data_IF_034095770752
#
_entry.id   IF_034095770752
#
_cell.length_a   1.000
_cell.length_b   1.000
_cell.length_c   1.000
_cell.angle_alpha   90.00
_cell.angle_beta   90.00
_cell.angle_gamma   90.00
#
_symmetry.space_group_name_H-M   'P 1'
#
loop_
_entity.id
_entity.type
_entity.pdbx_description
1 polymer ?
#
# COMPACT_ATOMS: atom_id res chain seq x y z
N UNK A 1 -0.26 -1.46 23.58
CA UNK A 1 -0.86 -0.96 22.37
C UNK A 1 -0.90 -2.57 21.76
N UNK A 2 -2.56 -2.80 21.06
CA UNK A 2 -2.10 -3.84 20.28
C UNK A 2 -1.66 -4.03 18.98
N UNK A 3 -0.66 -4.67 18.68
CA UNK A 3 -0.30 -4.75 17.23
C UNK A 3 -1.26 -5.16 16.23
N UNK A 4 -2.14 -4.65 15.35
CA UNK A 4 -3.15 -5.61 14.89
C UNK A 4 -2.20 -5.93 13.16
N UNK A 5 -2.38 -7.11 13.28
CA UNK A 5 -1.35 -7.86 12.39
C UNK A 5 -2.45 -8.26 11.19
N UNK A 6 -2.65 -7.72 10.19
CA UNK A 6 -3.42 -7.88 9.17
C UNK A 6 -2.93 -9.47 8.59
N UNK A 7 -3.98 -10.56 8.66
CA UNK A 7 -3.29 -11.80 7.67
C UNK A 7 -2.51 -11.51 6.37
N UNK A 8 -1.77 -12.25 6.27
CA UNK A 8 -1.07 -12.43 4.73
C UNK A 8 -1.89 -12.71 3.99
N UNK A 9 -2.24 -12.13 2.25
CA UNK A 9 -2.71 -12.33 1.58
C UNK A 9 -2.03 -13.54 0.96
N UNK A 10 -2.30 -15.07 0.49
CA UNK A 10 -1.72 -16.05 -0.31
C UNK A 10 -2.33 -16.01 -1.88
N UNK A 11 -3.38 -15.18 -2.29
CA UNK A 11 -3.43 -15.49 -3.62
C UNK A 11 -4.81 -16.79 -3.59
N UNK A 12 -5.20 -17.23 -2.22
CA UNK A 12 -6.24 -17.87 -2.14
C UNK A 12 -7.70 -17.29 -1.60
N UNK A 13 -7.07 -16.62 -0.11
CA UNK A 13 -7.88 -15.68 -0.17
C UNK A 13 -8.23 -14.72 -0.09
N UNK A 14 -9.45 -13.72 0.22
CA UNK A 14 -10.70 -13.18 -0.14
C UNK A 14 -9.80 -11.99 -0.17
N UNK A 15 -9.39 -11.88 -1.17
CA UNK A 15 -8.51 -10.45 -1.34
C UNK A 15 -9.54 -9.13 -0.83
N UNK A 16 -10.43 -8.58 -1.54
CA UNK A 16 -11.41 -7.58 -1.34
C UNK A 16 -11.36 -7.30 0.76
N UNK A 17 -11.75 -8.73 1.36
CA UNK A 17 -11.42 -8.61 2.67
C UNK A 17 -10.14 -8.20 3.63
N UNK A 18 -8.78 -9.09 2.25
CA UNK A 18 -7.86 -8.62 2.70
C UNK A 18 -7.50 -7.36 2.64
N UNK A 19 -7.99 -6.65 1.50
CA UNK A 19 -7.78 -5.13 1.09
C UNK A 19 -8.49 -4.45 1.89
N UNK A 20 -9.97 -4.73 2.71
CA UNK A 20 -10.32 -3.68 3.73
C UNK A 20 -9.43 -4.05 4.78
N UNK A 21 -8.93 -4.50 5.47
CA UNK A 21 -8.07 -5.09 6.59
C UNK A 21 -6.89 -4.07 6.33
N UNK A 22 -6.17 -4.08 5.02
CA UNK A 22 -5.52 -2.89 4.58
C UNK A 22 -5.18 -2.23 4.56
N UNK A 23 -6.34 -1.42 4.45
CA UNK A 23 -6.52 -0.14 4.05
C UNK A 23 -6.94 0.52 5.36
N UNK A 24 -7.61 -0.56 6.59
CA UNK A 24 -7.83 -0.36 7.60
C UNK A 24 -6.03 0.33 8.34
N UNK A 25 -5.11 -0.44 8.42
CA UNK A 25 -4.08 -0.57 8.55
C UNK A 25 -3.28 0.63 8.32
N UNK A 26 -3.62 0.66 7.18
CA UNK A 26 -3.10 1.97 6.31
C UNK A 26 -3.23 3.14 6.96
N UNK A 27 -5.11 3.37 6.83
CA UNK A 27 -5.08 4.49 7.79
C UNK A 27 -4.96 4.62 9.29
N UNK A 28 -4.56 4.01 10.01
CA UNK A 28 -4.40 3.41 11.46
C UNK A 28 -2.71 4.29 11.26
N UNK A 29 -2.35 4.06 10.37
CA UNK A 29 -0.38 4.59 10.53
C UNK A 29 -0.24 6.37 9.59
N UNK A 30 -1.38 6.65 9.19
CA UNK A 30 -1.28 7.75 8.47
C UNK A 30 -0.96 7.96 6.91
N UNK A 31 -1.71 6.91 6.49
CA UNK A 31 -0.88 6.12 4.70
C UNK A 31 -1.73 5.80 4.58
N UNK A 32 -3.41 5.72 4.32
CA UNK A 32 -4.66 5.88 3.50
C UNK A 32 -4.89 6.58 2.48
N UNK A 33 -4.00 7.88 2.22
CA UNK A 33 -3.93 9.16 1.62
C UNK A 33 -3.13 8.85 0.10
N UNK A 34 -2.53 7.47 0.07
CA UNK A 34 -1.49 6.57 -0.78
C UNK A 34 -2.23 5.61 -1.49
N UNK A 35 -3.83 4.94 -1.18
CA UNK A 35 -4.53 4.18 -1.76
C UNK A 35 -5.53 4.69 -2.28
N UNK A 36 -5.83 6.13 -2.10
CA UNK A 36 -6.66 6.27 -3.19
C UNK A 36 -5.62 7.68 -4.51
N UNK A 37 -5.84 6.84 -5.67
CA UNK A 37 -5.67 7.46 -6.85
C UNK A 37 -5.81 8.82 -6.75
N UNK A 38 -6.27 9.77 -5.45
CA UNK A 38 -5.78 10.79 -5.82
C UNK A 38 -4.33 11.60 -5.22
N UNK A 39 -3.18 11.47 -6.29
CA UNK A 39 -2.28 12.46 -5.89
C UNK A 39 -2.27 13.32 -5.43
N UNK A 40 -2.16 13.92 -4.15
CA UNK A 40 -1.75 15.36 -3.11
C UNK A 40 -1.95 16.46 -4.49
N UNK A 41 -2.80 17.00 -4.66
CA UNK A 41 -2.96 18.19 -5.60
C UNK A 41 -2.14 19.43 -4.72
N UNK A 42 -0.71 19.39 -5.49
CA UNK A 42 -0.01 20.08 -4.90
C UNK A 42 0.18 21.90 -5.30
N UNK A 43 -0.17 22.64 -4.45
CA UNK A 43 -0.07 23.82 -4.51
C UNK A 43 1.27 24.72 -4.75
N UNK A 44 1.52 25.01 -5.76
CA UNK A 44 3.05 25.83 -5.88
C UNK A 44 3.98 25.00 -5.71
N UNK A 45 4.79 25.63 -6.64
CA UNK A 45 6.26 24.48 -6.85
C UNK A 45 7.34 25.11 -5.51
N UNK A 46 7.19 25.51 -4.90
CA UNK A 46 8.22 25.93 -3.65
C UNK A 46 8.21 24.94 -2.78
N UNK A 47 6.63 24.93 -1.97
CA UNK A 47 5.90 24.05 -0.90
C UNK A 47 6.02 22.39 -1.74
N UNK A 48 6.48 22.62 -3.65
CA UNK A 48 6.77 21.60 -4.62
C UNK A 48 7.39 20.06 -4.43
N UNK A 49 8.60 20.69 -3.24
CA UNK A 49 9.67 19.32 -3.53
C UNK A 49 9.33 18.77 -1.73
N UNK A 50 9.19 19.39 -0.97
CA UNK A 50 9.15 18.87 0.72
C UNK A 50 8.36 17.74 0.51
N UNK A 51 6.24 18.60 0.36
CA UNK A 51 5.87 17.32 0.71
C UNK A 51 5.67 15.66 -0.44
N UNK A 52 6.69 16.11 -1.34
CA UNK A 52 6.74 15.18 -2.61
C UNK A 52 7.81 13.86 -1.95
N UNK A 53 8.78 14.19 -1.26
CA UNK A 53 9.62 13.62 -0.62
C UNK A 53 8.75 13.00 0.43
N UNK A 54 7.79 14.01 1.04
CA UNK A 54 7.15 13.55 2.19
C UNK A 54 5.86 12.30 1.60
N UNK A 55 5.36 12.51 0.62
CA UNK A 55 4.66 11.82 -0.22
C UNK A 55 5.32 10.28 -0.81
N UNK A 56 6.75 10.05 -1.16
CA UNK A 56 7.32 9.81 -1.42
C UNK A 56 7.84 8.41 -0.32
N UNK A 57 8.30 8.98 0.76
CA UNK A 57 8.40 8.49 2.27
C UNK A 57 6.96 7.79 2.76
N UNK A 58 5.80 8.29 2.69
CA UNK A 58 4.80 7.93 2.89
C UNK A 58 4.24 6.67 2.05
N UNK A 59 4.78 6.73 0.84
CA UNK A 59 4.43 5.60 -0.23
C UNK A 59 5.32 4.49 -0.22
N UNK A 60 6.56 4.75 0.37
CA UNK A 60 7.83 3.72 0.47
C UNK A 60 6.89 2.48 1.83
N UNK A 61 7.07 3.34 2.70
CA UNK A 61 6.14 3.08 4.46
C UNK A 61 4.96 1.78 3.95
N UNK A 62 4.15 2.47 2.78
CA UNK A 62 2.70 1.62 2.20
C UNK A 62 3.51 0.61 1.85
N UNK A 63 4.34 0.85 0.49
CA UNK A 63 4.37 -0.70 -0.27
C UNK A 63 5.45 -1.16 0.55
N UNK A 64 6.01 -1.52 2.03
CA UNK A 64 6.75 -1.57 2.62
C UNK A 64 5.61 -2.91 3.63
N UNK A 65 4.66 -1.72 3.77
CA UNK A 65 4.08 -2.42 4.36
C UNK A 65 2.57 -3.45 4.35
N UNK A 66 2.87 -3.51 3.07
CA UNK A 66 1.75 -4.16 2.27
C UNK A 66 2.88 -5.22 2.04
N UNK A 67 3.67 -5.48 1.17
CA UNK A 67 5.13 -6.49 1.58
C UNK A 67 4.88 -7.46 2.54
N UNK A 68 5.02 -7.08 3.44
CA UNK A 68 5.37 -7.96 4.67
C UNK A 68 3.67 -8.59 5.25
N UNK A 69 2.92 -7.84 4.77
CA UNK A 69 1.51 -8.38 4.95
C UNK A 69 0.86 -9.46 3.52
N UNK A 70 2.31 -9.74 2.63
CA UNK A 70 1.81 -10.74 1.73
C UNK A 70 2.45 -12.21 2.25
N UNK A 71 2.19 -13.89 1.56
CA UNK A 71 3.07 -15.01 1.18
C UNK A 71 4.16 -14.60 0.37
N UNK A 72 5.32 -15.68 0.98
CA UNK A 72 6.54 -15.21 0.21
C UNK A 72 6.14 -16.11 -1.33
N UNK A 73 5.02 -16.87 -1.53
CA UNK A 73 4.31 -17.45 -3.29
C UNK A 73 3.82 -15.74 -3.73
N UNK A 74 3.08 -15.17 -3.03
CA UNK A 74 2.59 -14.03 -3.86
C UNK A 74 3.61 -12.72 -3.98
N UNK A 75 4.79 -12.71 -2.92
CA UNK A 75 5.60 -12.08 -2.89
C UNK A 75 6.60 -12.12 -4.17
N UNK A 76 6.93 -13.44 -4.52
CA UNK A 76 7.85 -13.35 -5.83
C UNK A 76 6.70 -13.19 -7.19
N UNK A 77 5.97 -12.83 -7.19
CA UNK A 77 4.87 -12.47 -8.08
C UNK A 77 4.58 -11.07 -8.42
N UNK A 78 4.74 -10.22 -7.08
CA UNK A 78 4.89 -8.84 -7.37
C UNK A 78 5.97 -8.01 -6.87
N UNK A 79 7.39 -8.84 -6.63
CA UNK A 79 8.47 -8.41 -6.50
C UNK A 79 9.00 -7.57 -7.76
N UNK A 80 8.07 -7.77 -8.61
CA UNK A 80 8.72 -6.08 -9.79
C UNK A 80 7.90 -4.86 -9.84
N UNK A 81 6.79 -4.97 -9.03
CA UNK A 81 5.99 -3.76 -8.73
C UNK A 81 6.44 -2.71 -8.03
N UNK A 82 6.84 -1.48 -8.08
CA UNK A 82 7.60 -0.74 -7.30
C UNK A 82 6.82 0.39 -6.69
N UNK A 83 5.34 0.60 -7.23
CA UNK A 83 4.25 1.70 -7.00
C UNK A 83 3.37 1.00 -6.23
N UNK A 84 2.38 1.48 -4.86
CA UNK A 84 1.22 0.52 -4.05
C UNK A 84 0.27 0.65 -5.09
N UNK A 85 0.50 1.54 -6.09
CA UNK A 85 -1.15 1.33 -6.96
C UNK A 85 -0.74 0.00 -8.09
N UNK A 86 -0.06 -0.03 -8.69
CA UNK A 86 0.88 -1.45 -9.55
C UNK A 86 0.98 -2.49 -8.77
N UNK A 87 1.00 -2.42 -7.39
CA UNK A 87 1.11 -3.75 -5.86
C UNK A 87 -0.45 -4.13 -5.86
N UNK A 88 -1.36 -3.57 -5.62
CA UNK A 88 -2.84 -3.80 -5.95
C UNK A 88 -3.77 -3.77 -7.03
N UNK A 89 -3.22 -3.29 -7.81
CA UNK A 89 -3.96 -3.67 -9.32
C UNK A 89 -3.40 -5.18 -9.36
N UNK A 90 -2.36 -5.73 -9.41
CA UNK A 90 -1.65 -7.14 -9.75
C UNK A 90 -1.94 -7.84 -8.93
N UNK A 91 -2.60 -7.69 -7.52
CA UNK A 91 -2.92 -8.56 -6.04
C UNK A 91 -4.85 -8.59 -6.64
N UNK A 92 -4.59 -8.05 -7.11
CA UNK A 92 -6.34 -7.64 -7.59
C UNK A 92 -6.73 -8.57 -8.91
N UNK A 93 -5.86 -9.02 -9.55
CA UNK A 93 -5.35 -10.03 -10.66
C UNK A 93 -5.02 -11.19 -10.16
N UNK A 94 -4.94 -11.35 -9.21
CA UNK A 94 -4.77 -13.18 -8.36
C UNK A 94 -6.34 -13.73 -8.86
N UNK A 95 -7.54 -13.20 -8.97
CA UNK A 95 -8.50 -13.40 -8.78
C UNK A 95 -9.60 -13.70 -9.92
#
# INVERSE_FOLDING_TARGET
MAKFEVEKFDGENSFSLWRIKMRALLRQQGLAEILDDKAPIWGNEEDSSKAKEEFAALEEKAHSAIMLSLSDGVLRDVTDEETVVGLLKKLGAFI
#
